data_IF_332194348914
#
_entry.id   IF_332194348914
#
_cell.length_a   1.000
_cell.length_b   1.000
_cell.length_c   1.000
_cell.angle_alpha   90.00
_cell.angle_beta   90.00
_cell.angle_gamma   90.00
#
_symmetry.space_group_name_H-M   'P 1'
#
loop_
_entity.id
_entity.type
_entity.pdbx_description
1 polymer ?
#
# COMPACT_ATOMS: atom_id res chain seq x y z
N UNK A 1 -22.65 -29.19 -9.40
CA UNK A 1 -21.80 -28.87 -8.72
C UNK A 1 -21.72 -27.57 -8.19
N UNK A 2 -21.71 -27.80 -6.42
CA UNK A 2 -21.56 -26.54 -5.96
C UNK A 2 -20.08 -25.96 -6.09
N UNK A 3 -20.26 -24.50 -6.43
CA UNK A 3 -18.96 -23.93 -5.90
C UNK A 3 -19.42 -23.38 -4.26
N UNK A 4 -18.67 -24.06 -3.15
CA UNK A 4 -18.84 -24.15 -2.15
C UNK A 4 -18.66 -22.36 -1.87
N UNK A 5 -19.09 -22.01 -1.56
CA UNK A 5 -18.56 -20.04 -1.28
C UNK A 5 -17.31 -20.11 -0.34
N UNK A 6 -16.60 -19.47 -0.47
CA UNK A 6 -16.07 -19.46 0.71
C UNK A 6 -16.26 -18.90 2.09
N UNK A 7 -16.05 -19.70 3.34
CA UNK A 7 -16.55 -19.28 4.33
C UNK A 7 -15.85 -17.94 5.37
N UNK A 8 -16.82 -16.88 5.22
CA UNK A 8 -16.84 -15.53 5.83
C UNK A 8 -17.31 -16.22 6.90
N UNK A 9 -16.28 -16.39 7.99
CA UNK A 9 -16.99 -15.95 9.51
C UNK A 9 -17.45 -14.38 9.39
N UNK A 10 -18.84 -14.31 10.03
CA UNK A 10 -19.08 -12.76 10.24
C UNK A 10 -18.94 -12.69 11.48
N UNK A 11 -18.01 -11.86 11.72
CA UNK A 11 -18.05 -10.76 13.18
C UNK A 11 -19.32 -10.33 13.31
N UNK A 12 -19.33 -10.55 15.08
CA UNK A 12 -20.48 -9.55 15.49
C UNK A 12 -21.32 -7.80 15.27
N UNK A 13 -20.28 -7.40 14.28
CA UNK A 13 -20.70 -6.32 13.41
C UNK A 13 -22.04 -6.22 12.29
N UNK A 14 -21.57 -7.25 11.52
CA UNK A 14 -21.70 -7.51 10.41
C UNK A 14 -21.02 -6.70 8.78
N UNK A 15 -20.30 -6.25 9.44
CA UNK A 15 -19.04 -5.65 8.74
C UNK A 15 -17.36 -6.13 8.80
N UNK A 16 -17.03 -6.55 7.87
CA UNK A 16 -15.56 -6.68 7.77
C UNK A 16 -14.80 -6.41 8.77
N UNK A 17 -13.79 -6.52 9.15
CA UNK A 17 -12.75 -6.14 9.86
C UNK A 17 -11.76 -5.79 8.99
N UNK A 18 -10.90 -4.79 9.66
CA UNK A 18 -10.02 -3.99 8.75
C UNK A 18 -8.99 -5.13 8.29
N UNK A 19 -8.50 -5.98 9.12
CA UNK A 19 -7.54 -7.33 9.09
C UNK A 19 -8.55 -8.33 7.62
N UNK A 20 -9.67 -8.31 7.87
CA UNK A 20 -11.05 -9.35 6.58
C UNK A 20 -10.41 -8.36 5.33
N UNK A 21 -10.79 -7.07 4.74
CA UNK A 21 -11.06 -6.21 4.07
C UNK A 21 -9.43 -6.51 3.42
N UNK A 22 -8.52 -6.10 4.36
CA UNK A 22 -6.71 -6.27 4.28
C UNK A 22 -6.28 -7.58 2.99
N UNK A 23 -7.04 -8.82 4.01
CA UNK A 23 -6.46 -10.43 3.54
C UNK A 23 -7.57 -10.42 2.34
N UNK A 24 -8.79 -9.96 1.54
CA UNK A 24 -9.06 -9.89 0.62
C UNK A 24 -8.66 -8.94 -0.50
N UNK A 25 -8.03 -8.11 -0.38
CA UNK A 25 -7.42 -6.81 -1.15
C UNK A 25 -5.80 -7.50 -1.49
N UNK A 26 -5.28 -8.35 -0.27
CA UNK A 26 -3.88 -9.15 -0.78
C UNK A 26 -4.26 -10.11 -1.76
N UNK A 27 -5.11 -10.68 -1.53
CA UNK A 27 -5.78 -11.64 -2.38
C UNK A 27 -6.28 -11.22 -3.71
N UNK A 28 -6.98 -10.62 -4.05
CA UNK A 28 -7.17 -9.91 -5.31
C UNK A 28 -5.76 -9.00 -5.81
N UNK A 29 -4.81 -8.83 -5.20
CA UNK A 29 -3.62 -8.19 -5.97
C UNK A 29 -2.84 -9.09 -6.20
N UNK A 30 -2.50 -10.41 -5.65
CA UNK A 30 -1.68 -11.28 -5.67
C UNK A 30 -1.97 -12.53 -7.19
N UNK A 31 -3.17 -12.17 -7.35
CA UNK A 31 -3.57 -13.17 -8.50
C UNK A 31 -3.14 -12.67 -10.32
N UNK A 32 -1.93 -12.86 -10.11
CA UNK A 32 -1.01 -12.91 -11.35
C UNK A 32 0.01 -11.65 -11.46
N UNK A 33 0.38 -11.43 -10.16
CA UNK A 33 1.90 -10.51 -9.88
C UNK A 33 2.92 -11.37 -9.77
N UNK A 34 4.34 -11.12 -10.85
CA UNK A 34 5.25 -12.08 -10.87
C UNK A 34 6.33 -11.40 -9.59
N UNK A 35 6.71 -10.91 -8.67
CA UNK A 35 7.85 -10.62 -7.69
C UNK A 35 9.07 -10.68 -8.48
N UNK A 36 9.51 -9.73 -8.78
CA UNK A 36 10.69 -9.85 -9.42
C UNK A 36 11.91 -9.47 -8.99
N UNK A 37 12.72 -9.71 -8.28
CA UNK A 37 14.17 -9.33 -7.91
C UNK A 37 14.96 -8.35 -8.48
N UNK A 38 15.04 -7.09 -7.94
CA UNK A 38 15.88 -6.28 -8.55
C UNK A 38 16.78 -5.70 -7.70
N UNK A 39 18.06 -5.95 -7.45
CA UNK A 39 19.52 -5.57 -6.57
C UNK A 39 19.26 -4.05 -7.25
N UNK A 40 18.60 -2.99 -6.77
CA UNK A 40 18.85 -1.73 -6.88
C UNK A 40 20.19 -1.09 -6.26
N UNK A 41 20.58 0.15 -6.83
CA UNK A 41 21.90 0.59 -6.74
C UNK A 41 21.48 2.21 -5.36
N UNK A 42 20.06 2.22 -5.78
CA UNK A 42 19.90 3.49 -5.25
C UNK A 42 18.39 3.28 -4.67
N UNK A 43 18.16 2.57 -3.48
CA UNK A 43 17.05 1.76 -2.81
C UNK A 43 15.62 2.61 -2.57
N UNK A 44 16.50 3.60 -2.08
CA UNK A 44 15.77 4.93 -1.28
C UNK A 44 14.92 5.57 -2.82
N UNK A 45 15.57 6.29 -3.90
CA UNK A 45 14.87 6.99 -4.80
C UNK A 45 14.28 6.40 -5.64
N UNK A 46 14.20 4.64 -5.96
CA UNK A 46 13.06 3.42 -5.97
C UNK A 46 11.86 3.84 -5.58
N UNK A 47 12.05 3.75 -4.11
CA UNK A 47 10.25 3.68 -3.42
C UNK A 47 9.68 4.69 -3.15
N UNK A 48 10.53 5.98 -3.28
CA UNK A 48 10.41 7.15 -3.23
C UNK A 48 8.97 7.88 -4.53
N UNK A 49 10.21 7.20 -5.96
CA UNK A 49 9.22 7.19 -7.25
C UNK A 49 7.97 6.83 -7.13
N UNK A 50 8.40 5.30 -6.84
CA UNK A 50 6.82 4.15 -6.89
C UNK A 50 5.94 4.97 -5.51
N UNK A 51 6.13 5.29 -4.64
CA UNK A 51 5.12 6.11 -3.79
C UNK A 51 4.57 6.81 -4.24
N UNK A 52 5.66 7.85 -5.01
CA UNK A 52 5.28 9.08 -5.48
C UNK A 52 3.79 9.13 -6.64
N UNK A 53 4.65 7.74 -7.35
CA UNK A 53 3.64 7.66 -8.62
C UNK A 53 2.31 6.27 -8.42
N UNK A 54 1.75 6.11 -6.79
CA UNK A 54 0.78 5.66 -6.63
C UNK A 54 0.04 6.23 -6.23
N UNK A 55 0.56 7.25 -5.64
CA UNK A 55 0.27 8.66 -4.63
C UNK A 55 -0.88 9.49 -5.97
N UNK A 56 0.08 9.62 -7.18
CA UNK A 56 -0.43 10.59 -8.42
C UNK A 56 -1.37 9.79 -9.31
N UNK A 57 -1.33 8.51 -9.52
CA UNK A 57 -2.32 7.42 -10.12
C UNK A 57 -3.48 7.93 -9.16
N UNK A 58 -3.74 7.87 -8.17
CA UNK A 58 -4.64 7.65 -7.19
C UNK A 58 -5.52 9.35 -7.49
N UNK A 59 -4.69 9.84 -7.16
CA UNK A 59 -5.49 11.13 -7.51
C UNK A 59 -6.39 11.76 -8.86
N UNK A 60 -5.25 10.94 -10.06
CA UNK A 60 -5.54 11.28 -10.97
C UNK A 60 -7.18 10.48 -11.51
N UNK A 61 -7.08 9.57 -10.95
CA UNK A 61 -8.87 8.84 -10.09
C UNK A 61 -9.67 9.52 -9.73
N UNK A 62 -9.43 11.20 -8.93
CA UNK A 62 -10.39 11.41 -8.29
C UNK A 62 -10.62 10.38 -6.91
N UNK A 63 -9.62 9.71 -6.59
CA UNK A 63 -9.43 9.36 -5.49
C UNK A 63 -8.90 10.03 -4.12
N UNK A 64 -9.19 9.67 -2.79
CA UNK A 64 -8.88 10.69 -1.74
C UNK A 64 -7.69 9.97 -1.38
N UNK A 65 -6.77 10.25 -1.06
CA UNK A 65 -4.82 9.66 -0.40
C UNK A 65 -5.09 10.88 1.47
N UNK A 66 -5.36 9.71 1.67
CA UNK A 66 -5.72 10.12 3.43
C UNK A 66 -4.48 9.40 4.39
N UNK A 67 -5.04 9.70 5.44
CA UNK A 67 -3.79 8.66 6.14
C UNK A 67 -4.11 7.03 6.38
N UNK A 68 -5.42 6.88 6.32
CA UNK A 68 -5.27 5.26 6.19
C UNK A 68 -4.88 4.66 4.51
N UNK A 69 -5.17 5.53 3.96
CA UNK A 69 -4.27 4.97 2.41
C UNK A 69 -2.98 4.67 2.58
N UNK A 70 -2.16 6.10 3.27
CA UNK A 70 -0.71 6.16 3.63
C UNK A 70 -0.29 5.07 4.09
N UNK A 71 -0.98 4.41 5.77
CA UNK A 71 -0.57 3.63 6.25
C UNK A 71 -0.86 2.30 5.19
N UNK A 72 -1.68 1.52 4.63
CA UNK A 72 -1.77 0.81 4.05
C UNK A 72 -0.75 0.43 3.03
N UNK A 73 -0.25 1.79 2.26
CA UNK A 73 0.70 1.88 1.61
C UNK A 73 1.78 1.61 2.33
N UNK A 74 2.47 1.73 3.23
CA UNK A 74 3.42 1.86 3.73
C UNK A 74 3.81 0.45 4.72
N UNK A 75 2.41 -0.21 4.84
CA UNK A 75 2.52 -1.66 5.15
C UNK A 75 2.65 -2.74 3.79
N UNK A 76 2.36 -2.54 3.27
CA UNK A 76 2.67 -3.29 1.80
C UNK A 76 3.62 -3.35 1.11
N UNK A 77 4.27 -1.99 1.14
CA UNK A 77 5.71 -2.01 0.98
C UNK A 77 6.78 -2.85 2.34
N UNK A 78 6.57 -2.85 3.37
CA UNK A 78 7.41 -3.26 4.39
C UNK A 78 7.04 -4.71 4.35
N UNK A 79 5.86 -5.44 4.45
CA UNK A 79 5.51 -6.65 3.72
C UNK A 79 6.05 -7.44 3.17
N UNK A 80 6.45 -6.63 1.49
CA UNK A 80 6.75 -7.02 0.34
C UNK A 80 8.26 -7.55 0.37
N UNK A 81 9.16 -6.06 1.50
CA UNK A 81 10.41 -6.64 1.33
C UNK A 81 11.23 -6.92 2.56
N UNK A 82 12.16 -7.26 1.92
CA UNK A 82 12.99 -7.98 3.12
C UNK A 82 13.38 -6.60 4.00
N UNK A 83 13.86 -7.49 5.33
CA UNK A 83 13.93 -6.14 6.54
C UNK A 83 14.85 -4.98 6.26
N UNK A 84 16.27 -5.82 5.64
CA UNK A 84 17.30 -4.81 5.60
C UNK A 84 17.19 -3.60 4.45
N UNK A 85 15.75 -3.46 3.73
CA UNK A 85 15.21 -2.76 3.17
C UNK A 85 14.03 -1.25 3.48
N UNK A 86 13.89 -2.17 4.92
CA UNK A 86 12.34 -1.37 5.43
C UNK A 86 13.02 0.19 6.46
N UNK A 87 14.17 0.58 6.10
CA UNK A 87 15.16 1.55 6.85
C UNK A 87 15.21 2.58 5.35
N UNK A 88 14.87 2.11 3.76
CA UNK A 88 14.45 3.06 2.78
C UNK A 88 13.43 2.92 2.72
N UNK A 89 12.46 2.24 2.68
CA UNK A 89 10.94 2.03 2.60
C UNK A 89 10.79 3.75 3.52
N UNK A 90 10.69 3.07 4.63
CA UNK A 90 10.64 4.17 5.79
C UNK A 90 10.74 5.20 5.67
N UNK A 91 11.96 5.77 5.32
CA UNK A 91 12.77 6.94 4.96
C UNK A 91 11.88 7.91 3.60
N UNK A 92 11.56 6.77 2.73
CA UNK A 92 10.89 7.89 1.25
C UNK A 92 9.18 8.21 1.75
N UNK A 93 8.96 6.94 2.75
CA UNK A 93 7.87 7.49 2.90
C UNK A 93 7.50 8.94 3.60
N UNK A 94 8.63 8.71 4.53
CA UNK A 94 8.24 10.22 5.31
C UNK A 94 8.48 11.53 4.57
N UNK A 95 9.59 11.31 3.85
CA UNK A 95 9.44 12.18 2.61
C UNK A 95 8.66 12.89 1.73
N UNK A 96 7.72 11.31 1.34
CA UNK A 96 6.98 11.59 0.58
C UNK A 96 5.39 12.23 1.18
N UNK A 97 4.95 12.09 2.87
CA UNK A 97 4.32 12.60 3.59
C UNK A 97 4.42 14.39 3.76
N UNK A 98 5.84 14.54 3.90
CA UNK A 98 6.36 16.15 3.97
C UNK A 98 6.05 16.58 2.55
N UNK A 99 5.93 16.24 1.14
CA UNK A 99 5.81 16.66 0.46
C UNK A 99 4.24 16.81 0.46
N UNK A 100 3.56 16.28 0.76
CA UNK A 100 2.26 15.96 0.75
C UNK A 100 1.08 16.83 1.30
N UNK A 101 1.83 17.18 3.03
CA UNK A 101 1.88 17.88 4.24
C UNK A 101 2.02 19.13 3.56
N UNK A 102 3.10 19.65 2.56
CA UNK A 102 3.46 21.21 2.15
C UNK A 102 2.74 21.33 1.43
N UNK A 103 1.45 21.13 0.49
CA UNK A 103 0.87 21.00 -0.77
C UNK A 103 -0.15 21.81 -0.15
N UNK A 104 -0.84 21.38 1.29
CA UNK A 104 -1.46 21.68 2.27
C UNK A 104 -1.85 23.38 2.64
N UNK A 105 -0.11 23.57 3.03
CA UNK A 105 0.23 25.11 3.42
C UNK A 105 -0.01 26.10 2.74
N UNK A 106 -0.04 25.93 1.51
CA UNK A 106 0.17 27.09 0.46
C UNK A 106 -1.56 28.05 -0.03
N UNK A 107 -2.21 27.96 0.99
CA UNK A 107 -3.59 28.22 0.72
C UNK A 107 -3.67 29.35 1.46
#
# INVERSE_FOLDING_TARGET
MMNDPPLYYYGPSGFPTRTDALASFHEKVYEGSIAVYMYSSKPYNEFYVSMVDMVVARLALDLTVDWDYMEELLLCYLELNEKKMHKYITQAFLDVMGVLDAEFQEC
#
